data_IF_699604809866
#
_entry.id   IF_699604809866
#
_cell.length_a   1.000
_cell.length_b   1.000
_cell.length_c   1.000
_cell.angle_alpha   90.00
_cell.angle_beta   90.00
_cell.angle_gamma   90.00
#
_symmetry.space_group_name_H-M   'P 1'
#
loop_
_entity.id
_entity.type
_entity.pdbx_description
1 polymer ?
#
# COMPACT_ATOMS: atom_id res chain seq x y z
N UNK A 1 -40.84 -12.10 18.84
CA UNK A 1 -40.09 -10.97 18.01
C UNK A 1 -39.06 -11.81 17.22
N UNK A 2 -40.09 -11.92 15.68
CA UNK A 2 -38.99 -12.65 14.70
C UNK A 2 -38.07 -11.45 14.17
N UNK A 3 -36.77 -11.49 13.42
CA UNK A 3 -36.51 -10.75 12.72
C UNK A 3 -35.27 -11.36 12.05
N UNK A 4 -35.85 -11.51 10.38
CA UNK A 4 -34.66 -12.49 9.52
C UNK A 4 -34.31 -11.62 8.90
N UNK A 5 -32.92 -12.23 8.68
CA UNK A 5 -32.38 -11.75 7.65
C UNK A 5 -31.57 -11.93 6.92
N UNK A 6 -32.40 -12.67 5.52
CA UNK A 6 -31.47 -13.16 4.37
C UNK A 6 -30.86 -12.10 3.22
N UNK A 7 -29.49 -11.99 2.81
CA UNK A 7 -29.09 -10.97 1.99
C UNK A 7 -28.35 -12.12 0.87
N UNK A 8 -29.07 -13.17 -0.03
CA UNK A 8 -27.84 -13.46 -1.03
C UNK A 8 -27.71 -12.47 -1.90
N UNK A 9 -26.76 -12.42 -2.79
CA UNK A 9 -26.97 -11.56 -3.94
C UNK A 9 -25.51 -12.61 -4.63
N UNK A 10 -26.26 -12.80 -5.55
CA UNK A 10 -25.65 -13.86 -6.72
C UNK A 10 -24.63 -13.16 -7.58
N UNK A 11 -23.58 -13.40 -7.77
CA UNK A 11 -22.66 -12.47 -8.96
C UNK A 11 -23.11 -13.32 -10.24
N UNK A 12 -22.91 -12.63 -11.31
CA UNK A 12 -22.89 -13.59 -12.67
C UNK A 12 -22.49 -12.68 -14.10
N UNK A 13 -21.44 -13.19 -14.28
CA UNK A 13 -20.91 -12.29 -15.87
C UNK A 13 -21.16 -12.50 -16.73
N UNK A 14 -21.70 -11.86 -17.58
CA UNK A 14 -21.83 -11.82 -18.78
C UNK A 14 -20.75 -11.38 -20.04
N UNK A 15 -20.04 -11.98 -20.55
CA UNK A 15 -19.85 -12.42 -21.26
C UNK A 15 -19.74 -12.09 -22.83
N UNK A 16 -19.58 -10.81 -23.59
CA UNK A 16 -20.05 -10.60 -24.90
C UNK A 16 -18.73 -10.28 -25.78
N UNK A 17 -18.29 -11.34 -25.91
CA UNK A 17 -16.90 -11.16 -27.18
C UNK A 17 -17.94 -10.32 -28.75
N UNK A 18 -17.50 -9.34 -29.35
CA UNK A 18 -17.66 -9.00 -30.40
C UNK A 18 -16.49 -8.64 -31.10
N UNK A 19 -16.02 -9.87 -31.80
CA UNK A 19 -14.97 -10.04 -33.16
C UNK A 19 -14.86 -8.89 -34.42
N UNK A 20 -14.74 -8.16 -35.02
CA UNK A 20 -14.82 -7.72 -35.91
C UNK A 20 -13.13 -7.60 -36.83
N UNK A 21 -13.16 -8.06 -37.35
CA UNK A 21 -11.81 -8.48 -38.35
C UNK A 21 -11.91 -7.64 -39.36
N UNK A 22 -10.55 -6.90 -39.76
CA UNK A 22 -9.75 -6.48 -40.72
C UNK A 22 -9.80 -5.09 -41.14
N UNK A 23 -8.09 -4.76 -41.45
CA UNK A 23 -7.91 -4.53 -42.85
C UNK A 23 -6.50 -4.39 -42.53
N UNK A 24 -5.64 -5.10 -43.92
CA UNK A 24 -4.17 -5.04 -43.96
C UNK A 24 -3.57 -3.77 -44.90
N UNK A 25 -2.90 -3.16 -44.39
CA UNK A 25 -1.86 -2.38 -45.13
C UNK A 25 -0.22 -2.29 -44.73
N UNK A 26 0.17 -3.13 -46.26
CA UNK A 26 1.97 -2.73 -46.48
C UNK A 26 2.49 -1.26 -46.49
N UNK A 27 3.27 -1.47 -45.50
CA UNK A 27 4.50 -0.20 -45.54
C UNK A 27 5.68 -1.16 -45.31
N UNK A 28 6.95 -0.42 -46.87
CA UNK A 28 8.17 -1.06 -46.59
C UNK A 28 8.71 -0.16 -45.82
N UNK A 29 10.15 -0.28 -44.69
CA UNK A 29 11.22 0.55 -45.25
C UNK A 29 11.07 0.49 -43.34
N UNK A 30 12.66 0.14 -43.30
CA UNK A 30 13.77 0.80 -42.34
C UNK A 30 13.79 -0.03 -40.67
N UNK A 31 14.87 -0.79 -40.48
CA UNK A 31 15.14 -0.94 -39.27
C UNK A 31 15.88 0.18 -38.73
N UNK A 32 15.32 0.24 -37.56
CA UNK A 32 15.86 0.83 -36.12
C UNK A 32 15.52 0.30 -35.10
N UNK A 33 16.68 -0.13 -34.48
CA UNK A 33 16.89 -0.32 -32.96
C UNK A 33 16.05 -0.90 -31.90
N UNK A 34 16.05 -1.99 -31.25
CA UNK A 34 15.00 -2.47 -29.97
C UNK A 34 15.47 -1.03 -29.27
N UNK A 35 13.76 -0.81 -28.95
CA UNK A 35 13.89 0.05 -27.60
C UNK A 35 13.54 -0.53 -26.61
N UNK A 36 14.42 -1.03 -25.39
CA UNK A 36 14.48 -1.46 -24.18
C UNK A 36 13.62 -0.08 -23.78
N UNK A 37 12.17 -0.81 -23.34
CA UNK A 37 11.34 0.07 -22.47
C UNK A 37 12.00 0.10 -21.16
N UNK A 38 11.75 1.35 -20.53
CA UNK A 38 12.29 1.84 -19.59
C UNK A 38 11.67 1.37 -18.39
N UNK A 39 12.16 0.07 -18.08
CA UNK A 39 11.47 -0.46 -16.52
C UNK A 39 11.66 0.77 -15.66
N UNK A 40 10.86 1.01 -15.04
CA UNK A 40 10.94 2.26 -13.79
C UNK A 40 11.25 1.52 -13.18
N UNK A 41 12.76 0.84 -12.86
CA UNK A 41 13.44 0.67 -11.89
C UNK A 41 13.43 2.25 -10.91
N UNK A 42 12.36 1.38 -9.87
CA UNK A 42 12.57 2.27 -8.42
C UNK A 42 13.42 3.64 -8.19
N UNK A 43 12.35 4.24 -8.31
CA UNK A 43 12.80 5.42 -7.75
C UNK A 43 12.87 4.96 -6.10
N UNK A 44 13.59 4.45 -5.23
CA UNK A 44 14.01 4.22 -3.70
C UNK A 44 14.52 5.95 -3.86
N UNK A 45 13.48 7.08 -3.47
CA UNK A 45 13.75 8.08 -3.11
C UNK A 45 14.07 7.49 -1.88
N UNK A 46 15.53 8.36 -1.50
CA UNK A 46 16.27 7.92 -0.45
C UNK A 46 15.45 8.73 0.62
N UNK A 47 14.71 8.18 1.33
CA UNK A 47 13.78 9.28 2.60
C UNK A 47 14.46 9.96 3.32
N UNK A 48 14.49 11.44 3.12
CA UNK A 48 15.29 12.09 4.23
C UNK A 48 14.72 11.74 5.42
N UNK A 49 15.24 11.73 6.31
CA UNK A 49 15.16 11.10 7.53
C UNK A 49 13.90 12.02 8.12
N UNK A 50 12.38 11.74 8.53
CA UNK A 50 11.71 12.83 9.16
C UNK A 50 11.71 12.45 10.57
N UNK A 51 11.19 12.82 11.30
CA UNK A 51 11.31 13.51 13.04
C UNK A 51 10.24 11.78 13.55
N UNK A 52 9.65 11.16 12.16
CA UNK A 52 8.26 10.02 12.90
C UNK A 52 9.15 8.82 13.13
N UNK A 53 10.69 8.78 12.33
CA UNK A 53 11.41 7.44 12.52
C UNK A 53 11.31 7.19 14.32
N UNK A 54 11.14 5.68 14.61
CA UNK A 54 10.80 5.05 15.73
C UNK A 54 9.44 4.33 15.95
N UNK A 55 9.55 3.98 17.26
CA UNK A 55 8.41 3.09 17.47
C UNK A 55 6.90 3.95 18.00
N UNK A 56 5.77 3.32 17.57
CA UNK A 56 4.47 3.50 17.63
C UNK A 56 4.15 2.88 18.41
N UNK A 57 3.18 2.71 19.81
CA UNK A 57 2.57 1.64 20.19
C UNK A 57 1.26 2.04 20.47
N UNK A 58 0.00 1.51 20.30
CA UNK A 58 -1.12 1.32 21.01
C UNK A 58 -1.22 1.56 23.06
N UNK A 59 -1.78 2.53 23.19
CA UNK A 59 -1.11 2.37 24.78
C UNK A 59 -1.64 1.21 25.39
N UNK A 60 -2.25 -0.01 25.24
CA UNK A 60 -2.53 -1.40 25.79
C UNK A 60 -1.33 -2.13 25.75
N UNK A 61 -0.12 -1.57 24.43
CA UNK A 61 1.27 -2.32 24.01
C UNK A 61 0.65 -3.41 23.19
N UNK A 62 -0.40 -4.07 22.68
CA UNK A 62 -0.82 -4.94 21.76
C UNK A 62 -0.47 -4.53 20.48
N UNK A 63 -0.40 -3.45 19.94
CA UNK A 63 0.39 -3.11 18.48
C UNK A 63 1.53 -1.96 18.85
N UNK A 64 2.84 -2.60 18.24
CA UNK A 64 4.10 -2.34 18.46
C UNK A 64 4.39 -1.82 16.43
N UNK A 65 4.82 -0.68 16.08
CA UNK A 65 4.34 -0.46 15.20
C UNK A 65 6.07 0.81 14.69
N UNK A 66 6.63 -0.18 14.09
CA UNK A 66 8.30 1.00 14.30
C UNK A 66 8.44 1.63 12.76
N UNK A 67 9.01 2.80 12.79
CA UNK A 67 9.26 3.40 11.24
C UNK A 67 10.72 3.64 11.75
N UNK A 68 10.75 2.74 10.53
CA UNK A 68 12.61 2.65 9.95
C UNK A 68 13.13 3.57 9.78
N UNK A 69 14.66 4.02 9.70
CA UNK A 69 15.34 5.24 8.75
C UNK A 69 15.33 4.77 7.35
N UNK A 70 15.13 3.63 6.68
CA UNK A 70 15.76 3.38 5.40
C UNK A 70 13.71 3.64 4.58
N UNK A 71 12.86 3.93 5.01
CA UNK A 71 11.80 4.27 4.59
C UNK A 71 10.67 2.84 4.74
N UNK A 72 11.36 1.49 6.07
CA UNK A 72 10.44 0.70 6.13
C UNK A 72 9.79 0.74 7.21
N UNK A 73 8.44 -0.21 7.54
CA UNK A 73 8.23 -0.38 8.67
C UNK A 73 8.35 -1.78 9.04
N UNK A 74 7.95 -2.02 10.39
CA UNK A 74 7.28 -3.28 10.82
C UNK A 74 6.46 -3.15 11.74
N UNK A 75 5.44 -4.02 11.68
CA UNK A 75 4.21 -4.10 12.85
C UNK A 75 4.41 -5.38 13.42
N UNK A 76 4.48 -5.41 14.72
CA UNK A 76 3.99 -6.52 15.51
C UNK A 76 2.54 -6.28 16.39
N UNK A 77 1.96 -7.28 16.63
CA UNK A 77 0.59 -7.20 16.88
C UNK A 77 0.44 -8.64 18.25
N UNK A 78 0.60 -8.46 19.27
CA UNK A 78 0.96 -9.47 20.49
C UNK A 78 2.24 -10.32 20.64
N UNK A 79 1.74 -11.70 20.53
CA UNK A 79 2.50 -12.48 20.42
C UNK A 79 3.26 -12.07 18.61
N UNK A 80 2.66 -12.04 17.91
CA UNK A 80 3.20 -12.53 16.48
C UNK A 80 4.15 -11.09 15.79
N UNK A 81 5.62 -11.35 15.94
CA UNK A 81 6.59 -10.66 15.12
C UNK A 81 6.01 -10.15 13.93
N UNK A 82 6.45 -8.83 13.44
CA UNK A 82 6.19 -8.75 12.03
C UNK A 82 5.14 -8.96 11.18
N UNK A 83 3.88 -9.07 11.76
CA UNK A 83 2.44 -9.12 11.43
C UNK A 83 2.26 -8.46 9.62
N UNK A 84 2.72 -7.09 9.86
CA UNK A 84 3.28 -6.42 8.79
C UNK A 84 4.51 -5.91 8.49
N UNK A 85 4.37 -5.43 6.94
CA UNK A 85 5.62 -5.04 6.67
C UNK A 85 5.98 -4.45 5.62
N UNK A 86 6.58 -3.38 5.17
CA UNK A 86 6.51 -2.63 3.76
C UNK A 86 7.47 -1.29 3.89
N UNK A 87 6.85 -0.86 2.74
CA UNK A 87 7.90 0.62 2.69
C UNK A 87 6.66 1.46 2.97
N UNK A 88 7.03 2.98 3.31
CA UNK A 88 5.96 4.00 3.40
C UNK A 88 6.61 5.39 3.25
N UNK A 89 5.81 6.34 3.23
CA UNK A 89 6.26 7.65 2.49
C UNK A 89 5.47 8.51 3.48
N UNK A 90 6.45 9.72 3.86
CA UNK A 90 5.61 10.93 4.57
C UNK A 90 5.64 11.92 3.84
N UNK A 91 4.42 12.66 3.76
CA UNK A 91 4.20 13.87 3.31
C UNK A 91 3.47 14.83 3.92
N UNK A 92 4.03 15.69 4.56
CA UNK A 92 3.51 16.19 5.57
C UNK A 92 3.50 15.88 6.99
N UNK A 93 2.04 15.49 7.18
CA UNK A 93 1.77 15.01 8.09
C UNK A 93 1.33 13.76 8.33
N UNK A 94 1.14 13.42 6.97
CA UNK A 94 0.23 12.48 6.31
C UNK A 94 1.17 11.14 5.98
N UNK A 95 0.85 9.82 6.13
CA UNK A 95 1.91 8.74 6.20
C UNK A 95 0.95 7.92 4.98
N UNK A 96 1.64 6.92 4.06
CA UNK A 96 1.02 6.04 2.91
C UNK A 96 1.72 4.93 3.25
N UNK A 97 1.15 4.02 3.15
CA UNK A 97 1.97 2.40 3.63
C UNK A 97 1.65 1.48 2.27
N UNK A 98 2.63 0.68 2.07
CA UNK A 98 2.66 0.07 0.78
C UNK A 98 3.24 -1.54 1.80
N UNK A 99 2.46 -2.24 2.03
CA UNK A 99 3.02 -3.92 2.56
C UNK A 99 3.57 -4.62 1.29
N UNK A 100 4.32 -5.48 1.63
CA UNK A 100 4.98 -6.54 1.16
C UNK A 100 4.29 -7.21 0.41
N UNK A 101 3.07 -7.89 0.83
CA UNK A 101 1.56 -8.75 0.64
C UNK A 101 0.95 -7.91 -0.71
N UNK A 102 0.82 -6.40 -0.76
CA UNK A 102 0.14 -5.58 -1.49
C UNK A 102 -0.60 -5.17 -1.22
N UNK A 103 -1.29 -4.82 -0.21
CA UNK A 103 -2.21 -3.84 1.13
C UNK A 103 -1.72 -2.45 0.77
N UNK A 104 -2.57 -1.45 0.96
CA UNK A 104 -1.80 -0.36 0.77
C UNK A 104 -2.96 0.11 2.39
N UNK A 105 -2.08 0.99 3.03
CA UNK A 105 -3.13 1.62 3.97
C UNK A 105 -2.60 3.26 4.53
N UNK A 106 -3.06 3.98 4.90
CA UNK A 106 -2.94 5.18 5.24
C UNK A 106 -2.90 5.88 6.92
N UNK A 107 -2.60 6.81 7.50
CA UNK A 107 -2.60 7.65 8.76
C UNK A 107 -1.96 8.74 9.04
N UNK A 108 -2.18 9.42 9.76
CA UNK A 108 -2.08 11.13 10.36
C UNK A 108 -1.63 11.06 11.22
N UNK A 109 0.08 11.92 11.63
CA UNK A 109 0.41 12.36 12.50
C UNK A 109 -0.78 13.81 13.39
N UNK A 110 -0.83 13.32 14.30
CA UNK A 110 -2.09 14.15 14.64
C UNK A 110 -1.23 15.15 15.60
N UNK A 111 -0.06 15.03 16.55
CA UNK A 111 0.97 15.63 16.85
C UNK A 111 2.30 14.99 16.80
N UNK A 112 2.80 15.68 17.77
CA UNK A 112 4.83 15.06 17.87
C UNK A 112 4.89 13.51 18.19
N UNK A 113 3.30 12.80 19.33
CA UNK A 113 3.56 11.79 19.89
C UNK A 113 2.55 11.04 19.45
N UNK A 114 1.36 11.18 18.64
CA UNK A 114 0.31 10.76 18.15
C UNK A 114 -0.18 10.33 16.83
N UNK A 115 -0.27 9.03 16.36
CA UNK A 115 -0.29 8.78 14.98
C UNK A 115 -1.45 7.69 14.95
N UNK A 116 -2.34 8.26 14.10
CA UNK A 116 -3.77 7.69 13.89
C UNK A 116 -3.70 6.94 12.52
N UNK A 117 -3.61 5.16 12.72
CA UNK A 117 -3.32 4.99 11.16
C UNK A 117 -4.09 3.10 11.67
N UNK A 118 -4.87 3.19 10.35
CA UNK A 118 -5.72 1.60 10.58
C UNK A 118 -7.21 1.39 11.60
N UNK A 119 -7.59 3.06 12.02
CA UNK A 119 -8.84 2.73 13.02
C UNK A 119 -7.51 2.67 14.17
N UNK A 120 -6.50 3.06 14.88
CA UNK A 120 -6.26 2.71 15.91
C UNK A 120 -5.53 4.01 15.98
N UNK A 121 -5.14 4.49 17.41
CA UNK A 121 -4.17 5.42 18.24
C UNK A 121 -3.25 5.23 18.65
N UNK A 122 -2.03 5.37 17.70
CA UNK A 122 -0.57 4.70 18.28
C UNK A 122 0.21 6.00 19.01
N UNK A 123 0.80 5.43 19.84
CA UNK A 123 1.54 6.53 20.62
C UNK A 123 3.49 6.50 21.09
N UNK A 124 4.04 7.92 19.97
CA UNK A 124 5.50 7.54 20.56
C UNK A 124 5.86 6.83 21.58
N UNK A 125 6.77 6.12 21.73
CA UNK A 125 7.54 5.19 22.79
C UNK A 125 9.08 5.98 23.17
#
# INVERSE_FOLDING_TARGET
MSNSFSKSLTLGPAITLLATCRSVSSGSGEARIHDPSPHQHTKQQATAPHPYVGLWMTDNGHVRHELLANGRYDEARGTRQSAYQGRYEVSGNHIEYWDDTGFTADGDFVDEDTLHHGGMILRRR
#
